data_IF_823977231659
#
_entry.id   IF_823977231659
#
_cell.length_a   1.000
_cell.length_b   1.000
_cell.length_c   1.000
_cell.angle_alpha   90.00
_cell.angle_beta   90.00
_cell.angle_gamma   90.00
#
_symmetry.space_group_name_H-M   'P 1'
#
loop_
_entity.id
_entity.type
_entity.pdbx_description
1 polymer ?
#
# COMPACT_ATOMS: atom_id res chain seq x y z
N UNK A 1 5.95 6.43 -2.87
CA UNK A 1 5.44 7.82 -3.62
C UNK A 1 4.18 7.65 -3.52
N UNK A 2 3.94 7.12 -4.44
CA UNK A 2 2.01 6.97 -4.39
C UNK A 2 1.29 6.57 -3.70
N UNK A 3 1.67 6.01 -2.59
CA UNK A 3 1.10 5.85 -1.32
C UNK A 3 0.75 7.16 -0.58
N UNK A 4 2.17 7.61 -0.22
CA UNK A 4 2.03 9.09 0.21
C UNK A 4 0.93 10.19 -0.61
N UNK A 5 0.93 9.92 -1.80
CA UNK A 5 0.28 11.11 -2.78
C UNK A 5 -1.30 10.72 -2.55
N UNK A 6 -1.74 8.91 -3.01
CA UNK A 6 -2.95 8.42 -2.63
C UNK A 6 -3.60 8.94 -1.20
N UNK A 7 -2.64 8.96 -0.08
CA UNK A 7 -3.08 9.25 1.17
C UNK A 7 -3.29 10.67 1.30
N UNK A 8 -2.61 11.89 0.49
CA UNK A 8 -2.96 13.35 0.65
C UNK A 8 -3.80 13.40 -0.19
N UNK A 9 -4.45 12.70 -0.81
CA UNK A 9 -5.80 12.98 -1.62
C UNK A 9 -6.80 13.08 -0.80
N UNK A 10 -6.83 11.14 0.06
CA UNK A 10 -7.81 11.25 0.94
C UNK A 10 -8.16 12.20 2.22
N UNK A 11 -6.85 12.77 2.33
CA UNK A 11 -6.31 13.68 3.47
C UNK A 11 -6.86 15.11 2.78
N UNK A 12 -6.52 15.57 1.62
CA UNK A 12 -7.29 16.73 0.92
C UNK A 12 -8.69 16.93 1.10
N UNK A 13 -9.34 15.78 0.72
CA UNK A 13 -10.90 15.49 0.75
C UNK A 13 -11.44 15.43 1.92
N UNK A 14 -11.20 15.10 3.07
CA UNK A 14 -11.68 15.55 4.75
C UNK A 14 -11.41 16.69 5.04
N UNK A 15 -10.03 16.98 4.87
CA UNK A 15 -9.85 18.55 5.44
C UNK A 15 -8.79 19.06 4.02
N UNK A 16 -9.63 20.11 3.70
CA UNK A 16 -8.87 20.66 2.15
C UNK A 16 -8.00 21.84 3.00
N UNK A 17 -7.56 21.80 4.09
CA UNK A 17 -7.16 23.00 4.82
C UNK A 17 -5.88 22.12 5.62
N UNK A 18 -5.53 21.36 5.35
CA UNK A 18 -4.41 20.26 5.14
C UNK A 18 -3.06 20.95 3.91
N UNK A 19 -2.72 22.01 4.13
CA UNK A 19 -1.68 22.50 3.28
C UNK A 19 -0.66 21.15 2.76
N UNK A 20 -0.15 20.91 3.56
CA UNK A 20 0.98 19.64 3.11
C UNK A 20 0.42 18.73 2.04
N UNK A 21 -0.84 17.92 2.88
CA UNK A 21 -1.48 17.56 1.38
C UNK A 21 -1.95 17.84 0.08
N UNK A 22 -2.60 19.01 0.11
CA UNK A 22 -2.99 19.89 -0.90
C UNK A 22 -2.01 20.16 -2.06
N UNK A 23 -0.91 20.51 -1.00
CA UNK A 23 0.64 20.51 -2.41
C UNK A 23 1.25 19.96 -2.89
N UNK A 24 1.09 18.55 -2.32
CA UNK A 24 1.34 17.29 -2.67
C UNK A 24 0.83 16.87 -3.88
N UNK A 25 -0.45 16.90 -3.69
CA UNK A 25 -1.40 16.15 -4.92
C UNK A 25 -1.70 17.39 -6.14
N UNK A 26 -1.58 18.81 -5.38
CA UNK A 26 -2.24 20.39 -6.75
C UNK A 26 -1.97 19.84 -8.29
N UNK A 27 -0.51 19.19 -8.46
CA UNK A 27 -0.17 19.17 -10.24
C UNK A 27 0.28 17.77 -9.73
N UNK A 28 -0.12 16.93 -9.29
CA UNK A 28 0.28 15.11 -9.50
C UNK A 28 -1.62 14.56 -9.85
N UNK A 29 -1.59 14.05 -10.94
CA UNK A 29 -1.08 14.46 -11.99
C UNK A 29 -1.36 16.34 -12.37
N UNK A 30 -0.73 16.60 -13.53
CA UNK A 30 -0.49 17.38 -14.40
C UNK A 30 -1.90 18.55 -14.38
N UNK A 31 -2.18 19.21 -14.05
CA UNK A 31 -2.92 20.42 -13.95
C UNK A 31 -3.12 21.66 -14.09
N UNK A 32 -1.60 21.72 -14.91
CA UNK A 32 -1.47 23.13 -14.66
C UNK A 32 -1.12 24.10 -13.80
N UNK A 33 -0.83 23.85 -12.21
CA UNK A 33 -0.62 24.49 -11.44
C UNK A 33 1.12 24.28 -11.35
N UNK A 34 2.12 25.27 -11.66
CA UNK A 34 3.35 25.16 -11.65
C UNK A 34 3.59 25.91 -10.17
N UNK A 35 4.83 25.07 -9.99
CA UNK A 35 5.86 25.31 -8.58
C UNK A 35 4.85 26.95 -8.24
N UNK A 36 5.56 28.07 -9.15
CA UNK A 36 5.92 29.26 -8.45
C UNK A 36 4.34 29.22 -8.66
N UNK A 37 3.23 28.81 -9.23
CA UNK A 37 1.60 29.29 -9.07
C UNK A 37 1.47 28.82 -7.31
N UNK A 38 2.00 27.83 -7.03
CA UNK A 38 1.78 27.24 -5.84
C UNK A 38 2.31 28.19 -4.92
N UNK A 39 3.67 28.53 -4.83
CA UNK A 39 4.23 29.00 -3.77
C UNK A 39 3.76 30.56 -3.66
N UNK A 40 3.18 31.39 -5.06
CA UNK A 40 1.93 32.45 -4.24
C UNK A 40 1.33 32.59 -4.23
N UNK A 41 0.38 30.79 -4.03
CA UNK A 41 -0.75 30.66 -3.30
C UNK A 41 -0.15 30.62 -1.78
N UNK A 42 0.57 30.10 -1.50
CA UNK A 42 1.01 29.54 -0.44
C UNK A 42 1.93 31.36 0.50
N UNK A 43 2.13 31.59 0.16
CA UNK A 43 2.33 33.21 0.13
C UNK A 43 1.55 33.88 0.63
N UNK A 44 0.47 34.12 -0.17
CA UNK A 44 -0.78 34.71 -0.47
C UNK A 44 -1.83 33.94 1.28
N UNK A 45 -1.44 32.45 1.24
CA UNK A 45 -2.14 31.98 2.60
C UNK A 45 -1.28 32.93 3.55
N UNK A 46 0.19 32.31 3.94
CA UNK A 46 0.52 33.15 4.89
C UNK A 46 0.05 34.66 5.24
N UNK A 47 0.10 35.48 4.45
CA UNK A 47 0.01 36.82 4.46
C UNK A 47 -1.46 37.02 4.94
N UNK A 48 -2.29 36.15 4.64
CA UNK A 48 -3.97 36.23 5.01
C UNK A 48 -4.35 35.48 6.10
N UNK A 49 -3.03 34.97 6.84
CA UNK A 49 -3.08 33.76 8.53
C UNK A 49 -4.54 32.71 7.69
N UNK A 50 -4.33 32.15 6.57
CA UNK A 50 -5.21 31.20 6.06
C UNK A 50 -4.68 29.87 5.88
N UNK A 51 -5.47 29.32 5.18
CA UNK A 51 -4.48 27.60 4.17
C UNK A 51 -4.34 28.46 2.60
N UNK A 52 -3.59 27.46 2.09
CA UNK A 52 -3.67 27.44 0.33
C UNK A 52 -4.96 27.21 -0.31
N UNK A 53 -6.15 26.48 0.44
CA UNK A 53 -7.34 26.10 0.16
C UNK A 53 -8.10 27.90 -0.52
N UNK A 54 -8.19 28.09 1.35
CA UNK A 54 -8.45 29.64 1.39
C UNK A 54 -8.04 30.48 0.65
N UNK A 55 -6.66 30.56 0.01
CA UNK A 55 -6.09 30.95 -0.85
C UNK A 55 -6.87 31.18 -2.36
N UNK A 56 -6.83 30.14 -2.68
CA UNK A 56 -7.17 29.54 -3.99
C UNK A 56 -8.85 29.78 -3.92
N UNK A 57 -9.77 29.95 -2.77
CA UNK A 57 -11.07 30.37 -2.71
C UNK A 57 -10.91 31.74 -3.10
N UNK A 58 -10.29 32.99 -3.04
CA UNK A 58 -10.59 34.03 -2.65
C UNK A 58 -10.32 35.08 -4.19
N UNK A 59 -10.80 35.98 -4.35
CA UNK A 59 -11.09 36.56 -5.53
C UNK A 59 -9.65 37.68 -5.62
N UNK A 60 -9.72 38.02 -4.48
CA UNK A 60 -8.49 39.16 -4.62
C UNK A 60 -7.58 38.29 -4.69
N UNK A 61 -7.19 37.19 -4.07
CA UNK A 61 -5.79 36.67 -4.69
C UNK A 61 -5.62 35.89 -6.49
N UNK A 62 -7.02 35.02 -6.69
CA UNK A 62 -6.99 34.66 -8.17
C UNK A 62 -6.74 35.30 -9.27
N UNK A 63 -7.38 36.66 -8.92
CA UNK A 63 -7.50 37.41 -10.26
C UNK A 63 -6.29 38.59 -10.01
N UNK A 64 -5.06 38.16 -9.50
CA UNK A 64 -3.86 38.72 -9.52
C UNK A 64 -2.83 37.25 -10.35
N UNK A 65 -3.42 36.70 -11.14
CA UNK A 65 -2.96 35.42 -11.99
C UNK A 65 -3.41 35.85 -12.69
N UNK A 66 -2.23 35.07 -13.66
CA UNK A 66 -2.75 35.27 -15.76
C UNK A 66 -3.66 34.22 -15.73
N UNK A 67 -4.96 34.69 -16.48
CA UNK A 67 -6.04 33.66 -17.38
C UNK A 67 -6.25 31.78 -16.99
N UNK A 68 -4.85 31.78 -17.42
CA UNK A 68 -4.73 30.41 -18.04
C UNK A 68 -4.24 29.64 -15.93
N UNK A 69 -3.57 30.18 -15.11
CA UNK A 69 -3.28 29.93 -13.74
C UNK A 69 -4.82 30.25 -13.08
N UNK A 70 -5.29 30.73 -13.24
CA UNK A 70 -6.48 31.28 -12.50
C UNK A 70 -7.37 29.69 -12.55
N UNK A 71 -7.61 29.85 -14.27
CA UNK A 71 -8.58 28.78 -14.55
C UNK A 71 -8.24 27.35 -14.39
N UNK A 72 -6.62 26.91 -14.23
CA UNK A 72 -6.21 26.00 -13.26
C UNK A 72 -6.63 25.56 -11.80
N UNK A 73 -6.64 27.22 -10.99
CA UNK A 73 -6.85 27.27 -9.92
C UNK A 73 -8.58 26.79 -9.47
N UNK A 74 -9.46 27.44 -9.99
CA UNK A 74 -10.81 27.26 -9.94
C UNK A 74 -11.07 26.10 -10.33
N UNK A 75 -11.10 25.10 -11.66
CA UNK A 75 -10.71 24.19 -11.75
C UNK A 75 -10.55 22.78 -10.88
N UNK A 76 -9.37 23.38 -10.08
CA UNK A 76 -8.84 22.34 -8.60
C UNK A 76 -9.91 22.29 -7.62
N UNK A 77 -9.95 23.76 -7.28
CA UNK A 77 -11.35 24.06 -6.14
C UNK A 77 -12.45 23.59 -6.66
N UNK A 78 -12.99 23.68 -7.66
CA UNK A 78 -14.07 22.69 -8.17
C UNK A 78 -14.25 20.99 -8.21
N UNK A 79 -13.10 20.76 -8.30
CA UNK A 79 -12.54 19.17 -8.32
C UNK A 79 -12.99 18.65 -6.99
N UNK A 80 -11.88 19.43 -5.98
CA UNK A 80 -12.03 19.09 -4.82
C UNK A 80 -13.40 19.13 -4.07
N UNK A 81 -13.99 20.36 -4.12
CA UNK A 81 -15.37 20.38 -3.91
C UNK A 81 -16.63 19.25 -4.09
N UNK A 82 -16.42 18.80 -5.72
CA UNK A 82 -17.34 18.34 -6.33
C UNK A 82 -16.89 16.92 -5.27
N UNK A 83 -15.65 16.35 -5.56
CA UNK A 83 -15.25 14.99 -4.91
C UNK A 83 -15.93 15.22 -3.59
N UNK A 84 -15.57 16.39 -2.54
CA UNK A 84 -16.14 16.11 -0.88
C UNK A 84 -17.17 16.19 -1.07
N UNK A 85 -18.63 16.65 -2.26
CA UNK A 85 -19.63 16.59 -1.93
C UNK A 85 -20.05 15.13 -2.26
N UNK A 86 -19.36 13.80 -2.90
CA UNK A 86 -19.87 12.63 -3.51
C UNK A 86 -19.43 12.02 -2.01
N UNK A 87 -18.66 11.85 -1.36
CA UNK A 87 -18.15 11.71 -0.04
C UNK A 87 -18.58 11.99 1.32
N UNK A 88 -19.63 13.00 1.07
CA UNK A 88 -20.56 13.35 2.35
C UNK A 88 -21.81 13.18 1.68
N UNK A 89 -22.12 12.96 0.66
CA UNK A 89 -24.04 12.46 0.55
C UNK A 89 -23.60 10.90 1.10
N UNK A 90 -25.00 11.00 2.05
CA UNK A 90 -25.35 9.60 2.64
C UNK A 90 -26.57 8.77 1.63
N UNK A 91 -26.67 9.12 0.77
CA UNK A 91 -27.94 8.73 -0.25
C UNK A 91 -28.08 7.23 0.11
N UNK A 92 -29.17 7.45 1.34
CA UNK A 92 -29.92 6.05 1.93
C UNK A 92 -30.91 6.05 1.77
N UNK A 93 -31.48 6.83 0.68
CA UNK A 93 -32.64 6.08 -0.03
C UNK A 93 -32.24 4.79 -0.95
N UNK A 94 -32.96 3.30 -0.18
CA UNK A 94 -32.41 2.73 -1.28
C UNK A 94 -33.28 2.63 -2.38
N UNK A 95 -32.90 2.98 -3.70
CA UNK A 95 -33.83 2.49 -4.66
C UNK A 95 -33.68 0.72 -4.93
N UNK A 96 -34.96 0.25 -5.26
CA UNK A 96 -35.05 -0.88 -5.11
C UNK A 96 -34.55 -1.59 -6.26
N UNK A 97 -33.83 -0.88 -7.26
CA UNK A 97 -33.01 -1.26 -8.56
C UNK A 97 -31.35 -1.02 -8.44
N UNK A 98 -30.97 -0.39 -7.30
CA UNK A 98 -29.35 0.51 -7.08
C UNK A 98 -28.74 -1.28 -6.08
N UNK A 99 -28.40 -2.04 -6.98
CA UNK A 99 -27.49 -3.09 -6.62
C UNK A 99 -26.24 -2.62 -6.25
N UNK A 100 -26.20 -1.93 -5.33
CA UNK A 100 -24.64 -1.78 -4.75
C UNK A 100 -23.99 -0.72 -4.17
N UNK A 101 -23.98 -0.59 -2.89
CA UNK A 101 -23.53 0.36 -1.95
C UNK A 101 -21.74 0.50 -2.69
N UNK A 102 -21.42 1.63 -3.44
CA UNK A 102 -20.17 1.26 -3.88
C UNK A 102 -19.24 1.20 -3.13
N UNK A 103 -18.58 0.02 -2.73
CA UNK A 103 -17.50 0.19 -1.51
C UNK A 103 -16.16 1.17 -2.08
N UNK A 104 -15.63 1.36 -0.88
CA UNK A 104 -14.88 2.49 -1.11
C UNK A 104 -13.65 2.29 -1.73
N UNK A 105 -13.37 1.05 -1.25
CA UNK A 105 -12.11 0.63 -2.55
C UNK A 105 -12.78 0.58 -3.90
N UNK A 106 -13.60 0.21 -4.61
CA UNK A 106 -14.32 0.53 -5.87
C UNK A 106 -14.19 2.36 -6.14
N UNK A 107 -14.36 2.88 -5.21
CA UNK A 107 -14.51 4.26 -5.06
C UNK A 107 -13.41 4.90 -5.74
N UNK A 108 -12.03 4.43 -4.92
CA UNK A 108 -11.05 4.79 -4.91
C UNK A 108 -10.35 4.52 -6.26
N UNK A 109 -10.65 3.39 -6.46
CA UNK A 109 -10.14 2.52 -7.95
C UNK A 109 -10.64 3.18 -9.07
N UNK A 110 -11.92 3.55 -8.91
CA UNK A 110 -12.63 4.39 -10.49
C UNK A 110 -12.06 5.97 -10.46
N UNK A 111 -11.94 6.47 -9.11
CA UNK A 111 -11.58 7.79 -8.83
C UNK A 111 -9.79 8.22 -9.10
N UNK A 112 -9.25 6.71 -8.89
CA UNK A 112 -7.46 7.59 -9.19
C UNK A 112 -7.38 6.88 -11.08
N UNK A 113 -8.73 6.15 -11.90
CA UNK A 113 -8.50 5.88 -12.99
C UNK A 113 -9.05 7.26 -14.23
N UNK A 114 -9.94 7.61 -13.01
CA UNK A 114 -10.94 8.87 -13.54
C UNK A 114 -9.78 10.26 -13.64
N UNK A 115 -9.30 10.74 -12.56
CA UNK A 115 -7.87 11.44 -12.37
C UNK A 115 -6.77 11.24 -13.53
N UNK A 116 -6.79 9.66 -14.04
CA UNK A 116 -5.39 9.82 -14.62
C UNK A 116 -4.40 9.24 -13.74
N UNK A 117 -4.37 8.63 -12.79
CA UNK A 117 -3.33 8.27 -12.11
C UNK A 117 -2.45 7.18 -12.36
N UNK A 118 -2.75 5.94 -12.57
CA UNK A 118 -2.07 4.87 -12.88
C UNK A 118 -1.68 5.18 -14.14
N UNK A 119 -1.98 6.33 -15.26
CA UNK A 119 -1.19 6.56 -16.20
C UNK A 119 -0.47 7.40 -16.18
N UNK A 120 -0.22 7.96 -15.04
CA UNK A 120 0.62 9.24 -14.63
C UNK A 120 2.05 8.04 -13.98
N UNK A 121 1.68 7.13 -13.54
CA UNK A 121 2.49 5.88 -12.77
C UNK A 121 3.37 5.35 -14.16
N UNK A 122 2.46 4.96 -14.98
CA UNK A 122 3.21 4.47 -15.89
C UNK A 122 4.42 4.97 -17.08
N UNK A 123 3.76 6.63 -17.29
CA UNK A 123 4.25 7.48 -17.90
C UNK A 123 5.66 7.96 -17.02
N UNK A 124 5.53 8.25 -15.85
CA UNK A 124 6.56 8.63 -14.64
C UNK A 124 8.08 7.00 -14.47
N UNK A 125 7.87 5.76 -14.67
CA UNK A 125 8.62 4.91 -14.84
C UNK A 125 8.90 4.47 -16.20
N UNK A 126 10.21 4.22 -16.44
CA UNK A 126 11.39 3.89 -17.45
C UNK A 126 10.58 2.12 -17.29
N UNK A 127 10.79 1.68 -16.21
CA UNK A 127 10.68 0.25 -16.47
C UNK A 127 9.10 0.14 -16.44
N UNK A 128 8.45 -0.33 -17.63
CA UNK A 128 6.87 -1.57 -17.18
C UNK A 128 6.75 -1.81 -16.40
N UNK A 129 7.45 -2.67 -16.00
CA UNK A 129 7.39 -3.79 -14.89
C UNK A 129 7.43 -3.15 -13.26
N UNK A 130 8.76 -2.05 -13.21
CA UNK A 130 8.55 -1.05 -11.96
C UNK A 130 7.06 -0.65 -11.58
N UNK A 131 6.53 0.31 -12.92
CA UNK A 131 5.50 0.80 -12.70
C UNK A 131 4.11 0.04 -12.39
N UNK A 132 4.20 -1.24 -13.29
CA UNK A 132 2.91 -2.22 -12.48
C UNK A 132 3.29 -2.62 -11.46
N UNK A 133 4.38 -2.79 -10.69
CA UNK A 133 4.44 -3.38 -9.28
C UNK A 133 3.78 -1.83 -8.45
N UNK A 134 4.11 -0.50 -8.85
CA UNK A 134 3.97 0.62 -7.95
C UNK A 134 2.75 0.99 -8.04
N UNK A 135 1.68 0.35 -9.40
CA UNK A 135 0.36 0.00 -9.25
C UNK A 135 -0.69 -0.81 -8.73
N UNK A 136 0.68 -2.35 -8.43
CA UNK A 136 0.00 -3.28 -7.74
C UNK A 136 0.07 -2.61 -5.94
N UNK A 137 1.24 -2.09 -5.76
CA UNK A 137 0.96 -1.95 -4.43
C UNK A 137 0.10 -0.79 -3.82
N UNK A 138 -0.29 0.32 -4.81
CA UNK A 138 -1.29 0.99 -4.24
C UNK A 138 -2.96 0.25 -5.00
N UNK A 139 -2.85 -0.71 -5.86
CA UNK A 139 -4.33 -1.58 -5.25
C UNK A 139 -4.54 -2.14 -4.19
N UNK A 140 -2.84 -3.17 -3.76
CA UNK A 140 -3.36 -3.45 -2.52
C UNK A 140 -3.78 -3.00 -1.25
N UNK A 141 -3.04 -1.76 -1.63
CA UNK A 141 -3.51 -0.43 -0.32
C UNK A 141 -4.98 -0.29 -0.36
N UNK A 142 -5.66 -0.27 -1.30
CA UNK A 142 -6.59 0.35 -1.72
C UNK A 142 -7.68 -0.67 -1.27
N UNK A 143 -7.47 -2.17 -1.57
CA UNK A 143 -8.54 -3.44 -1.42
C UNK A 143 -8.63 -3.52 0.57
N UNK A 144 -7.68 -2.84 1.38
CA UNK A 144 -7.84 -2.72 2.49
C UNK A 144 -8.30 -1.58 2.91
N UNK A 145 -8.74 -0.95 1.95
CA UNK A 145 -10.31 0.29 2.42
C UNK A 145 -11.41 -0.65 2.77
N UNK A 146 -11.68 -1.65 2.17
CA UNK A 146 -12.82 -2.61 2.10
C UNK A 146 -12.89 -3.30 3.78
N UNK A 147 -11.77 -3.32 4.80
CA UNK A 147 -11.76 -3.20 5.87
C UNK A 147 -12.20 -2.56 6.67
N UNK A 148 -12.81 -1.56 6.51
CA UNK A 148 -13.08 -0.66 7.66
C UNK A 148 -14.79 -0.65 7.85
N UNK A 149 -14.92 -1.07 8.74
CA UNK A 149 -16.55 -1.47 8.67
C UNK A 149 -17.53 -0.35 9.79
N UNK A 150 -18.67 0.22 9.78
CA UNK A 150 -19.72 -0.73 8.67
C UNK A 150 -20.13 0.24 7.82
N UNK A 151 -20.83 -0.23 6.81
CA UNK A 151 -21.47 0.27 5.50
C UNK A 151 -22.57 1.38 5.70
N UNK A 152 -22.86 1.44 7.35
CA UNK A 152 -23.63 2.70 7.60
C UNK A 152 -23.20 3.54 8.22
N UNK A 153 -22.16 3.96 7.88
CA UNK A 153 -21.62 5.34 8.35
C UNK A 153 -21.29 6.05 6.97
N UNK A 154 -20.75 7.46 6.70
CA UNK A 154 -21.31 7.88 5.62
C UNK A 154 -19.58 7.98 5.04
N UNK A 155 -19.42 7.92 3.65
CA UNK A 155 -17.73 7.36 3.15
C UNK A 155 -16.54 8.08 3.63
N UNK A 156 -17.43 9.70 3.97
CA UNK A 156 -16.20 10.21 4.77
C UNK A 156 -15.59 10.08 6.33
N UNK A 157 -16.62 9.81 7.04
CA UNK A 157 -16.51 8.78 8.12
C UNK A 157 -15.55 7.57 8.28
N UNK A 158 -15.73 6.71 7.24
CA UNK A 158 -15.16 5.80 7.08
C UNK A 158 -13.55 5.85 6.50
N UNK A 159 -13.52 6.98 5.70
CA UNK A 159 -12.17 7.53 4.75
C UNK A 159 -11.24 8.08 6.35
N UNK A 160 -11.73 8.75 7.46
CA UNK A 160 -11.43 9.77 8.19
C UNK A 160 -10.65 8.19 9.47
N UNK A 161 -11.54 7.36 9.56
CA UNK A 161 -11.03 5.90 10.53
C UNK A 161 -10.06 5.61 10.09
N UNK A 162 -9.83 4.97 8.25
CA UNK A 162 -8.84 4.46 7.51
C UNK A 162 -7.62 5.31 7.76
N UNK A 163 -7.58 6.66 7.72
CA UNK A 163 -6.80 7.69 7.92
C UNK A 163 -5.76 7.62 9.35
N UNK A 164 -6.77 7.20 10.17
CA UNK A 164 -6.55 6.96 11.81
C UNK A 164 -5.94 5.76 11.79
N UNK A 165 -6.03 4.49 11.28
CA UNK A 165 -5.81 3.16 11.41
C UNK A 165 -4.15 2.72 10.56
N UNK A 166 -4.38 4.01 9.35
CA UNK A 166 -2.83 4.32 9.12
C UNK A 166 -1.83 5.06 9.79
N UNK A 167 -2.06 6.33 9.86
CA UNK A 167 -1.27 6.65 11.04
C UNK A 167 -0.73 5.85 11.99
N UNK A 168 -1.52 5.50 12.92
CA UNK A 168 -1.13 4.81 14.52
C UNK A 168 -0.25 3.74 14.30
N UNK A 169 -0.36 2.98 12.27
CA UNK A 169 0.44 2.02 11.97
C UNK A 169 2.10 2.28 11.63
N UNK A 170 1.65 3.98 11.10
CA UNK A 170 2.93 4.52 11.03
C UNK A 170 3.85 5.19 12.08
N UNK A 171 3.24 5.05 13.19
CA UNK A 171 3.58 5.61 14.31
C UNK A 171 4.79 4.90 15.22
N UNK A 172 4.24 3.61 15.11
CA UNK A 172 4.92 1.94 15.39
C UNK A 172 5.88 1.83 14.25
N UNK A 173 6.00 2.29 13.63
CA UNK A 173 7.20 2.65 12.12
C UNK A 173 8.35 3.33 12.09
N UNK A 174 7.72 4.63 12.78
CA UNK A 174 9.11 5.75 13.09
C UNK A 174 9.82 5.71 14.18
N UNK A 175 9.30 4.83 15.21
CA UNK A 175 10.04 4.10 15.93
C UNK A 175 10.53 3.33 15.85
N UNK A 176 11.79 3.12 14.72
CA UNK A 176 12.37 1.83 13.88
C UNK A 176 13.79 2.55 13.72
N UNK A 177 13.91 3.91 14.06
CA UNK A 177 14.85 5.02 13.65
C UNK A 177 16.21 4.47 14.67
N UNK A 178 16.00 3.62 15.91
CA UNK A 178 16.35 3.08 16.32
C UNK A 178 17.57 2.01 15.61
N UNK A 179 18.65 1.34 15.83
CA UNK A 179 18.66 0.27 15.60
C UNK A 179 19.09 -0.51 16.53
N UNK A 180 17.55 -1.25 16.89
CA UNK A 180 16.96 -2.20 18.21
C UNK A 180 17.18 -3.52 17.91
N UNK A 181 17.14 -4.47 18.61
CA UNK A 181 16.69 -5.64 18.35
C UNK A 181 15.38 -6.14 18.13
N UNK A 182 15.71 -6.48 16.27
CA UNK A 182 14.27 -6.34 15.76
C UNK A 182 14.23 -7.72 14.30
N UNK A 183 13.09 -8.19 14.37
CA UNK A 183 12.96 -9.12 13.30
C UNK A 183 12.91 -8.59 11.89
N UNK A 184 14.37 -9.10 11.13
CA UNK A 184 14.82 -8.36 9.82
C UNK A 184 13.86 -8.89 8.87
N UNK A 185 13.14 -8.19 7.81
CA UNK A 185 12.67 -8.27 6.67
C UNK A 185 13.02 -8.09 5.61
N UNK A 186 13.22 -8.83 4.93
CA UNK A 186 14.12 -8.83 3.42
C UNK A 186 13.78 -9.45 2.34
N UNK A 187 13.67 -9.06 1.19
CA UNK A 187 13.53 -9.78 -0.20
C UNK A 187 14.79 -10.90 0.18
N UNK A 188 14.61 -11.67 -0.94
CA UNK A 188 15.64 -12.95 -1.00
C UNK A 188 16.77 -12.45 -1.83
N UNK A 189 16.59 -11.59 -2.55
CA UNK A 189 17.87 -10.76 -3.46
C UNK A 189 18.34 -9.79 -2.33
N UNK A 190 18.15 -9.60 -1.88
CA UNK A 190 18.86 -8.82 -0.88
C UNK A 190 19.81 -9.17 0.72
N UNK A 191 19.14 -10.82 0.75
CA UNK A 191 19.88 -11.53 1.99
C UNK A 191 21.40 -12.06 1.62
N UNK A 192 22.07 -10.94 -0.02
CA UNK A 192 23.10 -11.80 -0.03
C UNK A 192 23.97 -11.06 0.59
N UNK A 193 24.98 -11.99 1.71
CA UNK A 193 26.38 -11.78 2.12
C UNK A 193 25.83 -11.76 3.47
N UNK A 194 24.65 -11.38 3.63
CA UNK A 194 24.08 -11.69 5.39
C UNK A 194 24.09 -13.06 5.79
N UNK A 195 24.19 -13.08 6.99
CA UNK A 195 23.74 -14.42 8.27
C UNK A 195 22.95 -14.44 8.72
N UNK A 196 22.10 -14.82 9.57
CA UNK A 196 21.37 -14.89 11.01
C UNK A 196 21.43 -16.45 11.40
N UNK A 197 20.69 -16.29 12.62
CA UNK A 197 20.65 -17.63 13.69
C UNK A 197 19.57 -18.40 13.36
N UNK A 198 18.32 -17.11 12.95
CA UNK A 198 17.04 -18.16 12.41
C UNK A 198 16.46 -17.31 11.29
N UNK A 199 16.68 -18.25 10.12
CA UNK A 199 15.57 -17.86 8.80
C UNK A 199 14.17 -18.35 8.50
N UNK A 200 13.61 -17.31 8.26
CA UNK A 200 12.05 -17.82 7.86
C UNK A 200 11.59 -17.82 6.38
N UNK A 201 11.59 -19.02 5.30
CA UNK A 201 11.56 -18.39 4.08
C UNK A 201 10.10 -18.87 3.83
N UNK A 202 9.29 -17.27 3.96
CA UNK A 202 7.77 -17.38 3.30
C UNK A 202 7.00 -17.53 2.59
N UNK A 203 6.14 -18.07 1.93
CA UNK A 203 5.53 -18.42 0.83
C UNK A 203 6.01 -19.15 -0.43
N UNK A 204 7.30 -19.69 -0.08
CA UNK A 204 7.80 -20.83 -1.09
C UNK A 204 6.90 -21.21 -2.05
N UNK A 205 6.38 -20.99 -3.18
CA UNK A 205 5.01 -21.35 -3.76
C UNK A 205 5.49 -21.02 -5.23
N UNK A 206 4.92 -22.11 -5.65
CA UNK A 206 5.10 -22.19 -7.29
C UNK A 206 4.09 -20.84 -8.31
N UNK A 207 5.27 -20.18 -8.75
CA UNK A 207 4.90 -18.73 -9.10
C UNK A 207 4.95 -17.82 -8.64
N UNK A 208 5.61 -17.99 -7.35
CA UNK A 208 6.31 -17.08 -6.64
C UNK A 208 8.01 -17.09 -6.64
N UNK A 209 8.37 -18.46 -6.46
CA UNK A 209 9.36 -18.85 -6.57
C UNK A 209 9.31 -20.86 -6.53
N UNK A 210 9.75 -20.98 -8.13
CA UNK A 210 10.28 -20.11 -8.97
C UNK A 210 9.46 -18.99 -9.85
N UNK A 211 9.70 -17.98 -9.86
CA UNK A 211 8.92 -17.10 -10.25
C UNK A 211 7.84 -17.25 -11.65
N UNK A 212 7.04 -17.28 -12.04
CA UNK A 212 6.49 -17.26 -13.25
C UNK A 212 6.97 -17.06 -14.51
N UNK A 213 7.29 -15.70 -14.69
CA UNK A 213 8.28 -15.57 -15.90
C UNK A 213 9.60 -15.96 -15.98
N UNK A 214 10.42 -16.75 -14.60
CA UNK A 214 11.32 -17.60 -14.84
C UNK A 214 11.13 -19.06 -15.70
N UNK A 215 10.14 -19.14 -15.19
CA UNK A 215 9.89 -20.58 -15.87
C UNK A 215 9.35 -20.07 -17.72
N UNK A 216 8.71 -19.21 -18.12
CA UNK A 216 8.64 -18.81 -19.28
C UNK A 216 9.63 -18.75 -19.81
N UNK A 217 10.48 -17.87 -19.60
CA UNK A 217 12.22 -17.68 -19.83
C UNK A 217 13.13 -18.24 -19.96
N UNK A 218 12.50 -19.92 -19.45
CA UNK A 218 13.47 -21.26 -19.12
C UNK A 218 15.16 -20.73 -18.29
N UNK A 219 14.86 -19.55 -17.08
CA UNK A 219 15.95 -18.97 -16.25
C UNK A 219 15.58 -19.58 -14.66
N UNK A 220 14.82 -21.27 -14.68
CA UNK A 220 14.90 -21.60 -13.15
C UNK A 220 15.93 -21.86 -12.79
N UNK A 221 17.22 -21.99 -13.56
CA UNK A 221 18.16 -22.11 -12.78
C UNK A 221 18.97 -21.10 -11.44
N UNK A 222 18.46 -19.67 -12.42
CA UNK A 222 18.72 -18.82 -11.57
C UNK A 222 17.68 -18.42 -10.17
N UNK A 223 16.54 -18.46 -10.24
CA UNK A 223 15.51 -19.04 -9.03
C UNK A 223 16.27 -20.10 -8.22
N UNK A 224 16.89 -21.02 -8.58
CA UNK A 224 17.38 -22.15 -7.71
C UNK A 224 18.60 -21.76 -7.03
N UNK A 225 19.38 -20.92 -7.84
CA UNK A 225 20.41 -20.19 -6.67
C UNK A 225 19.81 -19.19 -6.03
N UNK A 226 18.72 -18.32 -6.30
CA UNK A 226 18.24 -17.78 -5.42
C UNK A 226 17.40 -18.31 -3.67
N UNK A 227 17.15 -19.75 -4.54
CA UNK A 227 16.84 -20.31 -2.94
C UNK A 227 17.89 -20.85 -2.50
N UNK A 228 18.98 -21.51 -2.97
CA UNK A 228 20.29 -21.90 -2.44
C UNK A 228 20.70 -20.50 -1.52
N UNK A 229 20.80 -19.41 -1.89
CA UNK A 229 21.37 -18.52 -1.26
C UNK A 229 20.69 -18.40 0.58
N UNK A 230 19.24 -18.46 -0.02
CA UNK A 230 18.21 -18.08 1.07
C UNK A 230 18.34 -18.99 2.09
N UNK A 231 18.82 -20.59 1.74
CA UNK A 231 19.04 -21.44 2.38
C UNK A 231 20.25 -21.49 3.24
N UNK A 232 21.30 -21.09 2.61
CA UNK A 232 22.36 -21.04 3.44
C UNK A 232 22.82 -19.58 4.59
N UNK A 233 21.48 -18.35 4.71
CA UNK A 233 21.49 -17.86 5.18
C UNK A 233 21.54 -17.87 6.46
N UNK A 234 20.91 -19.18 6.75
CA UNK A 234 20.59 -19.64 8.56
C UNK A 234 21.19 -20.30 8.86
N UNK A 235 21.85 -20.05 9.58
CA UNK A 235 23.36 -20.30 10.72
C UNK A 235 23.10 -21.91 11.90
N UNK A 236 21.14 -21.50 12.25
CA UNK A 236 20.99 -22.36 13.29
C UNK A 236 19.92 -22.99 13.10
N UNK A 237 18.93 -22.58 12.82
CA UNK A 237 17.45 -23.12 11.89
C UNK A 237 16.90 -22.46 10.61
N UNK A 238 16.09 -23.44 9.57
CA UNK A 238 15.34 -22.92 8.98
C UNK A 238 13.91 -23.59 8.46
N UNK A 239 13.57 -22.38 8.42
CA UNK A 239 11.76 -22.66 8.60
C UNK A 239 11.37 -21.96 7.27
N UNK A 240 10.58 -22.78 6.30
CA UNK A 240 10.02 -22.93 5.52
C UNK A 240 8.31 -22.93 5.32
N UNK A 241 7.61 -22.29 4.88
CA UNK A 241 6.00 -21.86 4.43
C UNK A 241 5.57 -21.87 3.28
N UNK A 242 4.68 -22.56 2.92
CA UNK A 242 3.71 -21.88 1.69
C UNK A 242 2.36 -22.20 2.27
N UNK A 243 1.64 -21.80 0.92
CA UNK A 243 -0.51 -21.38 1.47
C UNK A 243 -0.75 -22.19 0.49
N UNK A 244 -1.78 -22.93 0.47
CA UNK A 244 -3.13 -23.52 -0.64
C UNK A 244 -3.59 -22.82 -1.05
N UNK A 245 -3.79 -21.35 -0.77
CA UNK A 245 -4.48 -20.56 -1.48
C UNK A 245 -4.19 -18.68 -0.42
N UNK A 246 -3.84 -17.90 -1.91
CA UNK A 246 -3.32 -16.46 -1.47
C UNK A 246 -4.38 -15.44 -1.84
N UNK A 247 -4.87 -14.31 -1.11
CA UNK A 247 -5.69 -13.18 -1.57
C UNK A 247 -4.85 -12.41 -2.60
N UNK A 248 -5.17 -12.02 -3.78
CA UNK A 248 -3.87 -11.76 -4.58
C UNK A 248 -5.35 -10.57 -5.45
N UNK A 249 -5.10 -9.61 -5.21
CA UNK A 249 -5.87 -8.49 -5.95
C UNK A 249 -7.48 -8.94 -5.87
N UNK A 250 -7.70 -8.84 -4.46
CA UNK A 250 -8.76 -8.70 -3.82
C UNK A 250 -9.87 -10.33 -4.16
N UNK A 251 -9.19 -11.15 -4.92
CA UNK A 251 -9.57 -12.77 -5.23
C UNK A 251 -8.50 -13.45 -4.74
N UNK A 252 -9.56 -14.50 -4.06
CA UNK A 252 -8.40 -15.62 -3.37
C UNK A 252 -8.25 -16.78 -4.21
N UNK A 253 -6.69 -17.17 -4.91
CA UNK A 253 -6.20 -17.56 -5.76
C UNK A 253 -5.67 -18.95 -5.26
N UNK A 254 -5.57 -20.10 -5.85
CA UNK A 254 -4.94 -21.13 -5.37
C UNK A 254 -3.36 -21.23 -5.56
N UNK A 255 -2.48 -21.68 -4.59
CA UNK A 255 -1.58 -22.11 -4.56
C UNK A 255 -1.03 -22.97 -4.63
N UNK A 256 0.25 -23.58 -5.07
CA UNK A 256 0.68 -24.82 -5.27
C UNK A 256 2.42 -24.16 -4.47
N UNK A 257 3.11 -25.83 -3.40
CA UNK A 257 4.14 -25.23 -3.37
C UNK A 257 5.34 -25.60 -4.24
N UNK A 258 6.20 -24.88 -4.20
CA UNK A 258 7.27 -24.39 -4.95
C UNK A 258 8.01 -26.00 -5.17
N UNK A 259 8.35 -26.40 -6.56
CA UNK A 259 9.06 -27.68 -7.03
C UNK A 259 10.25 -27.67 -5.83
N UNK A 260 11.06 -26.32 -5.71
CA UNK A 260 12.17 -26.84 -5.19
C UNK A 260 12.15 -27.50 -3.95
N UNK A 261 10.99 -27.87 -3.11
CA UNK A 261 10.83 -28.77 -2.41
C UNK A 261 10.58 -30.04 -2.26
N UNK A 262 10.41 -30.06 -3.59
CA UNK A 262 11.01 -31.48 -3.27
C UNK A 262 12.65 -31.93 -4.18
N UNK A 263 13.49 -30.91 -3.98
CA UNK A 263 14.53 -31.04 -4.36
C UNK A 263 15.50 -31.10 -3.50
N UNK A 264 14.43 -30.61 -2.03
CA UNK A 264 15.62 -31.05 -0.83
C UNK A 264 15.17 -32.70 -0.14
N UNK A 265 16.50 -32.80 0.31
CA UNK A 265 16.51 -34.54 0.95
C UNK A 265 15.54 -34.46 1.83
N UNK A 266 14.51 -35.83 1.69
CA UNK A 266 13.14 -36.03 2.88
C UNK A 266 13.36 -36.08 3.88
N UNK A 267 14.77 -36.57 4.46
CA UNK A 267 15.06 -37.13 5.79
C UNK A 267 15.78 -35.78 6.56
N UNK A 268 15.72 -34.64 5.97
CA UNK A 268 16.55 -33.69 6.24
C UNK A 268 15.03 -32.00 6.67
N UNK A 269 14.25 -33.33 6.19
CA UNK A 269 12.74 -32.18 6.09
C UNK A 269 11.83 -33.00 7.66
N UNK A 270 11.64 -31.84 8.51
CA UNK A 270 10.50 -32.12 9.47
C UNK A 270 9.02 -31.26 8.92
N UNK A 271 7.97 -32.09 8.54
CA UNK A 271 6.92 -31.52 8.36
C UNK A 271 6.22 -30.52 9.37
N UNK A 272 5.34 -29.64 9.28
CA UNK A 272 5.15 -29.31 10.51
C UNK A 272 3.83 -30.01 10.71
N UNK A 273 3.04 -30.36 9.72
CA UNK A 273 1.87 -30.92 10.19
C UNK A 273 2.11 -32.42 10.75
N UNK A 274 3.09 -33.18 10.92
CA UNK A 274 3.24 -34.21 11.60
C UNK A 274 3.31 -33.34 13.16
N UNK A 275 3.86 -32.44 13.66
CA UNK A 275 4.09 -31.85 14.82
C UNK A 275 2.35 -31.38 15.28
N UNK A 276 1.26 -30.98 14.16
CA UNK A 276 0.00 -30.29 14.79
C UNK A 276 -0.94 -31.64 14.83
N UNK A 277 -0.63 -32.54 14.80
CA UNK A 277 -1.49 -33.85 14.87
C UNK A 277 -1.78 -33.75 16.26
N UNK A 278 -1.29 -32.78 17.06
CA UNK A 278 -2.14 -32.28 18.09
C UNK A 278 -2.65 -30.75 18.39
N UNK A 279 -4.10 -30.61 18.63
CA UNK A 279 -4.46 -29.31 18.59
C UNK A 279 -3.40 -28.28 19.37
N UNK A 280 -2.84 -27.32 19.06
CA UNK A 280 -2.33 -26.55 20.05
C UNK A 280 -3.12 -25.63 21.05
N UNK A 281 -3.27 -25.25 22.01
CA UNK A 281 -4.11 -24.49 22.55
C UNK A 281 -4.15 -23.28 22.61
N UNK A 282 -5.06 -22.42 22.96
CA UNK A 282 -4.42 -21.01 23.05
C UNK A 282 -3.51 -20.50 23.91
N UNK A 283 -3.18 -20.88 24.79
CA UNK A 283 -1.78 -20.63 26.01
C UNK A 283 0.07 -20.86 24.86
N UNK A 284 -0.24 -22.19 24.07
CA UNK A 284 0.92 -22.39 23.03
C UNK A 284 1.23 -21.45 22.03
N UNK A 285 0.04 -21.04 21.67
CA UNK A 285 0.82 -20.11 20.69
C UNK A 285 0.95 -18.71 21.24
N UNK A 286 1.05 -18.42 22.69
CA UNK A 286 1.29 -17.28 23.46
C UNK A 286 3.25 -17.84 23.77
N UNK A 287 3.10 -18.88 23.93
CA UNK A 287 4.41 -19.67 24.10
C UNK A 287 5.17 -19.62 23.13
N UNK A 288 4.69 -19.87 21.81
CA UNK A 288 5.53 -19.85 20.76
C UNK A 288 6.51 -18.33 20.12
N UNK A 289 5.47 -17.31 21.36
CA UNK A 289 6.41 -15.83 20.93
C UNK A 289 7.60 -15.78 21.84
N UNK A 290 7.08 -16.30 23.01
CA UNK A 290 8.03 -16.65 24.45
C UNK A 290 9.63 -17.62 23.57
N UNK A 291 9.02 -18.57 23.18
CA UNK A 291 10.26 -19.94 22.82
C UNK A 291 10.74 -19.17 21.87
N UNK A 292 9.95 -18.03 20.43
CA UNK A 292 10.99 -17.37 19.22
C UNK A 292 12.05 -16.60 19.97
N UNK A 293 11.59 -15.77 21.55
CA UNK A 293 12.64 -14.83 21.71
C UNK A 293 13.62 -15.51 22.58
N UNK A 294 13.36 -16.44 23.32
CA UNK A 294 14.29 -17.90 24.50
C UNK A 294 15.23 -17.95 22.83
N UNK A 295 15.05 -18.42 21.91
CA UNK A 295 15.80 -18.89 21.16
C UNK A 295 16.63 -17.73 20.44
N UNK A 296 16.64 -16.43 20.88
CA UNK A 296 17.35 -15.28 20.29
C UNK A 296 18.22 -14.59 21.46
N UNK A 297 18.63 -15.78 22.51
CA UNK A 297 18.91 -15.44 23.80
C UNK A 297 18.96 -13.89 24.71
#
# INVERSE_FOLDING_TARGET
REIRDFLAYLKTFINPHDDISLLRIANTPARGLSDVTMERLLAASHERKGSVYSAMKNPSVTTTFMTKSRESIEAFVEFIERTRAELVRTDSTPSPHSQSASSLGTWADRFLEEIGYFNELRRGEKNPEVAENRIRNLKDLIATLEKVEPPTAPPSERLETFLEDITLDSDREDDKDSPGDAVTLITMHSCKGLEFPHVYVVGLEDGLLPHSRSKIEGTLDEERRLFYVAITRAMLSLSISHCAGRKKYGQLLPCHPSPFLNELPAELVEHADEKARQPVAPASGKDRFAAMRDMLG
#
